data_IF_050833402954
#
_entry.id   IF_050833402954
#
_cell.length_a   1.000
_cell.length_b   1.000
_cell.length_c   1.000
_cell.angle_alpha   90.00
_cell.angle_beta   90.00
_cell.angle_gamma   90.00
#
_symmetry.space_group_name_H-M   'P 1'
#
loop_
_entity.id
_entity.type
_entity.pdbx_description
1 polymer ?
#
# COMPACT_ATOMS: atom_id res chain seq x y z
N UNK A 1 -8.84 22.30 14.87
CA UNK A 1 -8.38 21.18 15.59
C UNK A 1 -7.81 20.16 14.95
N UNK A 2 -6.76 19.57 15.28
CA UNK A 2 -6.21 18.26 14.38
C UNK A 2 -6.64 17.48 15.29
N UNK A 3 -7.20 16.11 14.38
CA UNK A 3 -7.57 14.77 14.65
C UNK A 3 -7.04 14.08 15.77
N UNK A 4 -7.02 13.32 16.54
CA UNK A 4 -6.65 12.40 17.73
C UNK A 4 -5.54 11.71 17.32
N UNK A 5 -6.23 10.59 15.90
CA UNK A 5 -5.06 9.81 15.55
C UNK A 5 -3.62 10.83 15.16
N UNK A 6 -3.44 11.79 14.61
CA UNK A 6 -2.30 12.53 13.83
C UNK A 6 -1.79 12.87 15.01
N UNK A 7 -2.10 13.31 16.38
CA UNK A 7 -1.88 13.74 17.63
C UNK A 7 -0.76 12.59 18.78
N UNK A 8 -1.32 10.87 17.73
CA UNK A 8 -1.00 10.03 18.03
C UNK A 8 0.34 9.27 17.47
N UNK A 9 0.54 10.18 16.33
CA UNK A 9 1.49 9.56 15.44
C UNK A 9 2.37 10.67 15.81
N UNK A 10 2.13 11.76 15.92
CA UNK A 10 3.46 13.26 16.84
C UNK A 10 3.84 12.34 17.98
N UNK A 11 3.14 12.42 18.99
CA UNK A 11 3.41 12.03 20.26
C UNK A 11 4.55 11.12 20.03
N UNK A 12 4.15 10.10 19.60
CA UNK A 12 4.59 8.83 19.13
C UNK A 12 6.21 8.91 18.78
N UNK A 13 6.23 9.55 17.05
CA UNK A 13 7.72 9.67 16.76
C UNK A 13 8.04 10.51 17.88
N UNK A 14 7.61 11.48 18.88
CA UNK A 14 8.76 12.57 19.50
C UNK A 14 9.01 11.62 20.93
N UNK A 15 8.36 10.77 21.39
CA UNK A 15 8.23 9.52 22.50
C UNK A 15 9.61 8.63 21.68
N UNK A 16 9.39 8.68 20.95
CA UNK A 16 10.77 7.44 19.65
C UNK A 16 11.62 8.37 19.59
N UNK A 17 12.11 9.44 19.25
CA UNK A 17 13.17 10.44 19.57
C UNK A 17 14.10 10.21 20.91
N UNK A 18 13.20 10.32 22.00
CA UNK A 18 14.07 10.16 23.15
C UNK A 18 14.05 8.74 24.25
N UNK A 19 13.74 7.95 23.37
CA UNK A 19 13.73 6.32 23.73
C UNK A 19 14.52 5.58 23.12
N UNK A 20 15.72 5.14 23.38
CA UNK A 20 16.81 4.79 23.78
C UNK A 20 16.84 3.13 23.12
N UNK A 21 17.57 2.65 22.57
CA UNK A 21 17.48 1.40 21.61
C UNK A 21 17.54 0.25 22.40
N UNK A 22 18.05 0.39 24.20
CA UNK A 22 17.92 -1.04 24.99
C UNK A 22 16.38 -1.18 25.46
N UNK A 23 16.07 -0.22 25.79
CA UNK A 23 14.32 -0.13 26.70
C UNK A 23 13.57 -0.52 25.49
N UNK A 24 13.98 -0.21 24.33
CA UNK A 24 13.00 -0.40 22.96
C UNK A 24 12.69 -1.88 22.59
N UNK A 25 14.11 -2.18 22.48
CA UNK A 25 14.07 -3.37 22.45
C UNK A 25 12.95 -4.73 23.26
N UNK A 26 12.67 -4.59 24.04
CA UNK A 26 11.88 -5.46 25.61
C UNK A 26 10.51 -4.97 24.47
N UNK A 27 10.18 -3.97 24.28
CA UNK A 27 8.67 -3.93 23.53
C UNK A 27 8.39 -3.27 22.48
N UNK A 28 9.31 -3.63 21.34
CA UNK A 28 9.20 -3.81 19.77
C UNK A 28 8.21 -4.33 19.25
N UNK A 29 8.28 -6.06 19.75
CA UNK A 29 7.66 -7.04 19.21
C UNK A 29 5.85 -6.49 19.52
N UNK A 30 5.99 -5.76 20.42
CA UNK A 30 4.29 -5.12 21.00
C UNK A 30 3.74 -4.21 20.00
N UNK A 31 4.93 -2.86 19.79
CA UNK A 31 4.64 -2.04 19.29
C UNK A 31 4.55 -2.30 17.90
N UNK A 32 5.06 -2.93 17.43
CA UNK A 32 5.30 -4.22 15.60
C UNK A 32 3.85 -4.65 15.48
N UNK A 33 3.16 -5.41 16.66
CA UNK A 33 1.62 -5.88 16.86
C UNK A 33 0.89 -5.04 16.64
N UNK A 34 1.04 -4.25 17.57
CA UNK A 34 -0.16 -3.19 17.54
C UNK A 34 -0.09 -2.22 16.33
N UNK A 35 1.24 -1.22 15.82
CA UNK A 35 1.35 -0.87 14.34
C UNK A 35 0.27 -1.89 13.26
N UNK A 36 0.64 -2.83 13.53
CA UNK A 36 0.06 -4.05 12.12
C UNK A 36 -1.10 -4.80 12.49
N UNK A 37 -1.20 -5.32 13.63
CA UNK A 37 -2.15 -5.98 13.79
C UNK A 37 -3.42 -5.42 14.52
N UNK A 38 -3.20 -4.94 15.20
CA UNK A 38 -4.25 -4.26 15.72
C UNK A 38 -4.82 -3.15 14.37
N UNK A 39 -4.55 -2.66 14.07
CA UNK A 39 -4.86 -1.84 12.68
C UNK A 39 -5.80 -2.71 11.55
N UNK A 40 -5.13 -3.66 11.59
CA UNK A 40 -5.76 -4.40 10.69
C UNK A 40 -7.72 -5.21 11.48
N UNK A 41 -7.43 -5.78 12.77
CA UNK A 41 -8.35 -5.52 13.58
C UNK A 41 -9.15 -4.06 13.55
N UNK A 42 -8.87 -2.94 13.66
CA UNK A 42 -9.80 -1.50 13.81
C UNK A 42 -10.19 -1.77 12.22
N UNK A 43 -9.73 -1.76 11.09
CA UNK A 43 -10.49 -1.84 10.09
C UNK A 43 -11.61 -2.92 9.77
N UNK A 44 -11.04 -4.34 10.35
CA UNK A 44 -12.38 -5.27 10.14
C UNK A 44 -13.61 -5.11 11.02
N UNK A 45 -13.26 -4.06 12.49
CA UNK A 45 -14.62 -3.84 12.78
C UNK A 45 -14.85 -2.57 12.40
N UNK A 46 -14.15 -1.39 11.65
CA UNK A 46 -15.23 -0.53 11.02
C UNK A 46 -16.15 -0.96 9.82
N UNK A 47 -15.89 -2.33 9.21
CA UNK A 47 -16.71 -3.06 8.45
C UNK A 47 -18.11 -3.10 8.62
N UNK A 48 -18.67 -3.19 9.81
CA UNK A 48 -19.95 -3.31 10.67
C UNK A 48 -20.05 -1.94 10.61
N UNK A 49 -19.55 -0.58 10.79
CA UNK A 49 -20.30 0.14 10.23
C UNK A 49 -20.99 0.34 8.90
N UNK A 50 -20.45 -0.57 7.92
CA UNK A 50 -20.54 -0.15 6.47
C UNK A 50 -21.76 -1.32 6.18
N UNK A 51 -22.72 -1.00 4.80
CA UNK A 51 -23.52 -1.77 4.13
C UNK A 51 -22.43 -1.99 2.85
N UNK A 52 -22.98 -3.63 2.04
CA UNK A 52 -22.46 -3.72 0.88
C UNK A 52 -22.53 -3.14 -0.32
N UNK A 53 -23.65 -2.44 -0.22
CA UNK A 53 -24.29 -1.44 -1.39
C UNK A 53 -23.24 -0.35 -1.12
N UNK A 54 -23.49 0.05 -0.07
CA UNK A 54 -22.36 1.87 0.19
C UNK A 54 -20.79 1.15 -0.73
N UNK A 55 -20.52 -0.12 0.04
CA UNK A 55 -19.04 -0.65 -0.52
C UNK A 55 -19.15 -0.73 -2.38
N UNK A 56 -19.71 -1.72 -2.68
CA UNK A 56 -20.09 -1.33 -3.85
C UNK A 56 -20.25 0.27 -5.02
N UNK A 57 -20.93 1.01 -4.20
CA UNK A 57 -20.96 2.23 -5.19
C UNK A 57 -19.80 2.97 -4.92
N UNK A 58 -19.03 3.17 -3.67
CA UNK A 58 -17.71 4.25 -3.81
C UNK A 58 -16.86 3.04 -4.05
N UNK A 59 -16.93 1.64 -4.17
CA UNK A 59 -15.58 1.26 -5.06
C UNK A 59 -15.73 1.41 -6.32
N UNK A 60 -16.80 1.69 -6.98
CA UNK A 60 -17.19 1.34 -8.52
C UNK A 60 -16.74 2.81 -9.16
N UNK A 61 -17.32 4.12 -8.13
CA UNK A 61 -17.43 5.66 -8.44
C UNK A 61 -15.34 5.81 -8.04
N UNK A 62 -14.92 5.19 -7.66
CA UNK A 62 -13.30 5.66 -6.99
C UNK A 62 -12.66 4.87 -7.72
N UNK A 63 -13.03 3.86 -8.88
CA UNK A 63 -12.14 2.84 -9.98
C UNK A 63 -11.28 3.82 -11.38
N UNK A 64 -12.46 4.85 -11.42
CA UNK A 64 -11.68 6.07 -12.30
C UNK A 64 -10.25 6.47 -11.89
N UNK A 65 -10.65 7.04 -10.77
CA UNK A 65 -9.21 7.85 -9.90
C UNK A 65 -8.20 6.63 -9.29
N UNK A 66 -8.92 5.91 -9.18
CA UNK A 66 -7.52 4.57 -9.04
C UNK A 66 -6.87 4.01 -10.31
N UNK A 67 -7.48 3.47 -11.34
CA UNK A 67 -7.00 3.46 -12.33
C UNK A 67 -5.61 4.37 -12.96
N UNK A 68 -6.16 5.71 -13.29
CA UNK A 68 -5.60 6.85 -13.12
C UNK A 68 -4.17 7.14 -12.25
N UNK A 69 -4.46 6.98 -10.76
CA UNK A 69 -3.11 7.33 -10.15
C UNK A 69 -2.99 5.68 -10.47
N UNK A 70 -3.31 4.76 -10.37
CA UNK A 70 -1.67 3.59 -10.92
C UNK A 70 -1.15 3.40 -12.18
N UNK A 71 -1.68 4.19 -12.87
CA UNK A 71 -1.05 4.62 -14.44
C UNK A 71 -0.28 5.78 -14.00
N UNK A 72 -0.51 6.70 -13.45
CA UNK A 72 0.53 7.86 -13.22
C UNK A 72 1.64 7.48 -12.29
N UNK A 73 1.76 6.52 -11.26
CA UNK A 73 2.76 6.46 -10.45
C UNK A 73 3.37 5.29 -11.10
N UNK A 74 3.49 4.38 -12.24
CA UNK A 74 3.98 3.96 -12.76
C UNK A 74 4.34 4.42 -14.14
N UNK A 75 4.11 5.37 -14.54
CA UNK A 75 4.54 5.61 -15.84
C UNK A 75 5.66 6.65 -15.41
N UNK A 76 5.13 7.57 -14.26
CA UNK A 76 6.27 8.34 -13.57
C UNK A 76 7.00 8.15 -13.20
N UNK A 77 6.88 7.16 -12.46
CA UNK A 77 8.73 6.12 -11.65
C UNK A 77 9.27 5.32 -12.56
N UNK A 78 8.44 4.86 -14.13
CA UNK A 78 9.29 4.29 -15.15
C UNK A 78 10.36 5.68 -15.94
N UNK A 79 9.56 6.94 -15.98
CA UNK A 79 10.27 8.09 -16.34
C UNK A 79 11.82 8.61 -15.18
N UNK A 80 11.13 8.08 -14.30
CA UNK A 80 12.35 8.98 -13.38
C UNK A 80 13.61 7.93 -12.99
N UNK A 81 13.13 6.44 -13.24
CA UNK A 81 13.98 5.23 -13.41
C UNK A 81 14.97 5.66 -14.43
N UNK A 82 14.34 6.06 -15.50
CA UNK A 82 15.50 6.41 -16.51
C UNK A 82 16.25 7.87 -16.57
N UNK A 83 15.51 8.79 -16.24
CA UNK A 83 16.28 9.98 -15.89
C UNK A 83 17.07 10.05 -14.62
N UNK A 84 17.07 9.58 -13.73
CA UNK A 84 17.85 9.59 -12.28
C UNK A 84 18.65 8.42 -12.39
N UNK A 85 18.52 7.38 -13.62
CA UNK A 85 19.58 6.31 -13.78
C UNK A 85 19.75 5.41 -12.32
N UNK A 86 18.46 5.36 -11.70
CA UNK A 86 18.93 4.46 -10.78
C UNK A 86 18.63 2.90 -10.90
N UNK A 87 19.39 2.47 -9.88
CA UNK A 87 19.03 0.94 -9.77
C UNK A 87 17.25 0.06 -10.18
N UNK A 88 17.11 -1.12 -11.29
CA UNK A 88 15.95 -0.82 -11.30
C UNK A 88 14.99 -1.59 -10.63
N UNK A 89 15.82 -2.69 -9.61
CA UNK A 89 14.90 -2.65 -8.43
C UNK A 89 14.06 -1.86 -7.42
N UNK A 90 14.81 -1.09 -6.97
CA UNK A 90 14.75 0.53 -6.15
C UNK A 90 13.38 0.60 -6.85
N UNK A 91 13.71 1.34 -8.17
CA UNK A 91 13.24 1.84 -8.52
C UNK A 91 11.86 1.28 -9.15
N UNK A 92 11.96 0.36 -9.53
CA UNK A 92 10.49 -0.77 -9.58
C UNK A 92 9.90 -0.88 -8.11
N UNK A 93 10.18 -1.12 -6.77
CA UNK A 93 9.93 -1.18 -5.81
C UNK A 93 9.24 0.16 -5.13
N UNK A 94 9.58 1.06 -5.55
CA UNK A 94 9.33 2.82 -5.45
C UNK A 94 7.87 2.90 -6.18
N UNK A 95 7.52 2.93 -7.56
CA UNK A 95 6.71 2.74 -8.15
C UNK A 95 5.44 2.03 -7.94
N UNK A 96 5.68 0.70 -7.66
CA UNK A 96 4.69 -0.51 -7.16
C UNK A 96 4.15 -0.31 -5.81
N UNK A 97 4.94 0.75 -4.98
CA UNK A 97 4.74 0.65 -3.77
C UNK A 97 4.02 2.29 -3.80
N UNK A 98 4.04 3.03 -4.26
CA UNK A 98 3.77 4.14 -4.55
C UNK A 98 2.25 3.80 -5.02
N UNK A 99 2.36 3.01 -6.64
CA UNK A 99 0.72 2.91 -7.45
C UNK A 99 -0.51 1.92 -6.34
N UNK A 100 -0.19 1.50 -5.74
CA UNK A 100 -0.79 0.79 -4.52
C UNK A 100 -1.07 0.48 -3.25
N UNK A 101 -0.27 0.16 -2.53
CA UNK A 101 -0.79 0.16 -0.83
C UNK A 101 0.50 -0.05 -0.02
N UNK A 102 1.80 0.73 -0.73
CA UNK A 102 3.25 1.14 -0.18
C UNK A 102 3.81 -0.41 0.43
N UNK A 103 4.05 -0.42 1.21
CA UNK A 103 4.74 -1.75 2.24
C UNK A 103 4.53 -3.23 1.35
N UNK A 104 3.24 -3.15 1.34
CA UNK A 104 2.77 -4.33 1.35
C UNK A 104 2.85 -5.33 -0.28
N UNK A 105 2.72 -3.94 -0.91
CA UNK A 105 2.80 -4.09 -2.50
C UNK A 105 4.62 -4.48 -2.70
N UNK A 106 5.30 -3.63 -2.04
CA UNK A 106 6.69 -3.93 -2.01
C UNK A 106 7.05 -5.08 -1.96
N UNK A 107 6.48 -5.73 -0.41
CA UNK A 107 6.81 -7.06 0.02
C UNK A 107 6.31 -7.98 -1.12
N UNK A 108 5.14 -7.67 -1.28
CA UNK A 108 5.03 -8.86 -2.44
C UNK A 108 5.34 -8.64 -3.58
N UNK A 109 5.71 -7.62 -4.58
CA UNK A 109 7.01 -7.71 -5.61
C UNK A 109 8.47 -8.04 -5.57
N UNK A 110 8.83 -7.55 -4.07
CA UNK A 110 10.28 -7.89 -4.23
C UNK A 110 10.85 -9.25 -4.17
N UNK A 111 10.06 -10.64 -3.85
CA UNK A 111 10.61 -12.00 -4.40
C UNK A 111 10.44 -12.15 -6.21
N UNK A 112 8.96 -11.28 -6.17
CA UNK A 112 8.95 -11.56 -7.95
C UNK A 112 10.08 -10.70 -8.65
N UNK A 113 10.70 -10.08 -8.10
CA UNK A 113 11.85 -9.14 -9.24
C UNK A 113 13.42 -9.62 -8.43
N UNK A 114 13.24 -10.70 -7.62
CA UNK A 114 14.96 -10.75 -6.73
C UNK A 114 15.29 -9.68 -5.94
N UNK A 115 14.85 -8.65 -5.17
CA UNK A 115 15.01 -7.25 -5.01
C UNK A 115 15.82 -7.70 -3.54
N UNK A 116 16.68 -7.35 -3.03
CA UNK A 116 17.95 -7.57 -2.05
C UNK A 116 16.97 -7.01 -1.23
N UNK A 117 17.30 -7.51 0.43
CA UNK A 117 16.44 -6.81 1.08
C UNK A 117 17.24 -5.56 1.83
N UNK A 118 18.15 -4.80 1.44
CA UNK A 118 18.46 -3.82 1.23
C UNK A 118 17.52 -2.48 0.67
N UNK A 119 17.50 -3.01 -0.92
CA UNK A 119 16.89 -2.20 -1.79
C UNK A 119 15.45 -2.68 -0.91
N UNK A 120 14.95 -3.07 -0.59
CA UNK A 120 13.56 -3.29 -0.17
C UNK A 120 13.29 -2.23 0.86
N UNK A 121 14.03 -2.37 1.99
CA UNK A 121 14.21 -1.37 3.34
C UNK A 121 14.29 -0.38 2.88
N UNK A 122 15.44 0.51 2.00
CA UNK A 122 14.92 1.54 1.00
C UNK A 122 14.13 2.12 0.96
N UNK A 123 13.07 1.37 -0.59
CA UNK A 123 11.86 1.29 -1.43
C UNK A 123 10.68 1.44 0.18
N UNK A 124 10.73 0.54 1.25
CA UNK A 124 9.93 0.98 2.14
C UNK A 124 9.85 2.24 2.59
N UNK A 125 11.41 2.65 3.06
CA UNK A 125 11.79 3.87 3.75
C UNK A 125 11.13 5.04 2.92
N UNK A 126 11.59 5.04 2.02
CA UNK A 126 10.85 6.19 1.14
C UNK A 126 9.55 6.46 0.84
N UNK A 127 8.90 5.44 0.77
CA UNK A 127 6.99 5.06 0.81
C UNK A 127 6.76 5.70 1.99
N UNK A 128 6.98 5.21 2.78
CA UNK A 128 6.84 5.55 4.65
C UNK A 128 7.07 6.98 4.59
N UNK A 129 8.27 7.57 4.42
CA UNK A 129 8.18 9.27 4.71
C UNK A 129 7.49 10.00 4.31
N UNK A 130 6.95 9.83 2.93
CA UNK A 130 6.01 11.05 2.15
C UNK A 130 4.37 10.21 2.52
N UNK A 131 4.26 8.70 3.43
CA UNK A 131 2.94 8.31 3.85
C UNK A 131 2.70 9.51 5.22
N UNK A 132 3.74 9.42 6.42
CA UNK A 132 3.51 10.22 7.46
C UNK A 132 3.61 11.88 6.77
N UNK A 133 4.39 12.35 6.00
CA UNK A 133 3.75 13.52 5.35
C UNK A 133 2.52 14.03 5.14
N UNK A 134 1.79 12.87 4.19
CA UNK A 134 0.38 13.13 3.71
C UNK A 134 -0.64 12.86 4.72
N UNK A 135 -0.26 11.95 5.78
CA UNK A 135 -1.42 11.67 7.39
C UNK A 135 -1.48 13.15 7.83
N UNK A 136 -0.57 14.15 8.02
CA UNK A 136 -0.40 15.21 8.57
C UNK A 136 -0.84 16.75 7.70
N UNK A 137 -0.03 16.43 6.53
CA UNK A 137 -0.93 17.35 5.83
C UNK A 137 -2.07 17.38 5.21
N UNK A 138 -2.14 16.28 4.26
CA UNK A 138 -3.52 16.34 3.87
C UNK A 138 -5.00 16.88 4.17
N UNK A 139 -5.08 16.63 5.48
CA UNK A 139 -6.35 16.83 6.07
C UNK A 139 -6.27 18.22 6.01
N UNK A 140 -5.24 19.12 6.48
CA UNK A 140 -5.27 20.90 6.13
C UNK A 140 -5.01 20.78 4.75
N UNK A 141 -4.62 20.35 3.90
CA UNK A 141 -4.98 20.65 2.26
C UNK A 141 -6.00 20.84 2.02
N UNK A 142 -6.93 19.67 2.24
CA UNK A 142 -8.19 19.81 1.67
C UNK A 142 -9.35 20.48 2.39
N UNK A 143 -9.10 20.51 3.73
CA UNK A 143 -10.32 22.07 4.14
C UNK A 143 -9.41 22.92 3.12
N UNK A 144 -8.12 23.46 3.01
CA UNK A 144 -7.89 24.34 2.43
C UNK A 144 -8.31 24.30 0.72
N UNK A 145 -8.51 23.41 0.07
CA UNK A 145 -9.06 23.64 -0.81
C UNK A 145 -10.53 23.10 -0.85
N UNK A 146 -11.57 23.63 0.32
CA UNK A 146 -12.71 23.29 -0.15
C UNK A 146 -13.13 21.91 -0.15
N UNK A 147 -12.46 20.53 0.04
CA UNK A 147 -13.07 19.49 -0.77
C UNK A 147 -14.51 19.45 0.54
N UNK A 148 -15.37 18.62 -0.37
CA UNK A 148 -16.47 18.20 0.89
C UNK A 148 -15.71 16.92 1.23
N UNK A 149 -16.75 16.07 2.13
CA UNK A 149 -16.31 14.86 3.34
C UNK A 149 -16.20 13.45 2.36
N UNK A 150 -16.97 13.20 1.06
CA UNK A 150 -16.60 11.97 0.40
C UNK A 150 -15.35 12.30 -0.51
N UNK A 151 -15.37 13.56 -1.09
CA UNK A 151 -14.40 14.02 -2.09
C UNK A 151 -12.73 13.64 -0.95
N UNK A 152 -12.79 14.22 -0.09
CA UNK A 152 -11.49 13.53 0.85
C UNK A 152 -11.53 12.44 1.28
N UNK A 153 -12.61 12.13 1.32
CA UNK A 153 -12.67 10.47 1.58
C UNK A 153 -11.77 9.41 0.47
N UNK A 154 -12.62 9.67 -0.52
CA UNK A 154 -12.00 9.98 -2.10
C UNK A 154 -10.09 10.29 -2.90
N UNK A 155 -10.09 11.13 -2.03
CA UNK A 155 -8.60 12.07 -2.36
C UNK A 155 -7.62 11.12 -1.56
N UNK A 156 -7.68 10.83 0.21
CA UNK A 156 -7.37 10.29 0.91
C UNK A 156 -6.96 8.79 0.52
N UNK A 157 -7.70 7.98 0.23
CA UNK A 157 -8.02 7.00 0.11
C UNK A 157 -6.92 6.50 -1.48
N UNK A 158 -6.99 7.25 -2.30
CA UNK A 158 -6.26 7.22 -3.59
C UNK A 158 -5.41 7.78 -3.72
N UNK A 159 -4.54 8.91 -3.12
CA UNK A 159 -3.58 9.66 -3.19
C UNK A 159 -2.52 9.24 -1.74
N UNK A 160 -2.83 8.85 -0.45
CA UNK A 160 -1.89 8.35 0.33
C UNK A 160 -1.70 6.75 -0.07
N UNK A 161 -0.46 6.31 -0.12
CA UNK A 161 -0.12 4.74 -0.06
C UNK A 161 -0.40 3.96 0.53
N UNK A 162 0.22 4.20 2.13
CA UNK A 162 -0.36 3.03 3.26
C UNK A 162 -1.45 3.40 3.62
N UNK A 163 -1.70 1.85 3.85
CA UNK A 163 -3.72 1.71 4.61
C UNK A 163 -3.27 2.57 6.24
N UNK A 164 -2.58 2.69 6.94
CA UNK A 164 -2.40 3.03 8.40
C UNK A 164 -2.13 4.57 7.70
N UNK A 165 -1.58 5.33 6.79
CA UNK A 165 -1.79 6.69 6.61
C UNK A 165 -2.89 7.28 5.90
N UNK A 166 -3.77 6.12 5.32
CA UNK A 166 -5.12 6.48 5.03
C UNK A 166 -5.85 6.96 6.03
N UNK A 167 -5.99 5.67 6.88
CA UNK A 167 -7.01 5.83 8.13
C UNK A 167 -6.55 7.05 9.26
N UNK A 168 -5.14 7.27 9.16
CA UNK A 168 -4.93 8.61 9.67
C UNK A 168 -5.14 9.52 9.40
N UNK A 169 -5.23 10.14 7.95
CA UNK A 169 -5.33 11.22 7.25
C UNK A 169 -7.12 11.31 7.31
N UNK A 170 -8.13 10.15 7.58
CA UNK A 170 -9.60 10.19 6.75
C UNK A 170 -10.18 10.43 8.09
N UNK A 171 -9.02 9.89 9.66
CA UNK A 171 -10.21 10.14 10.64
C UNK A 171 -9.41 11.14 11.21
N UNK A 172 -8.43 12.12 10.78
CA UNK A 172 -8.28 13.26 11.44
C UNK A 172 -8.80 13.98 11.15
N UNK A 173 -9.36 14.30 9.46
CA UNK A 173 -10.57 14.76 8.42
C UNK A 173 -11.75 14.55 9.43
N UNK A 174 -12.02 13.77 9.74
CA UNK A 174 -13.68 12.98 10.57
C UNK A 174 -13.47 13.86 11.66
N UNK A 175 -12.27 14.11 12.12
CA UNK A 175 -12.28 15.03 13.61
C UNK A 175 -12.62 16.52 13.67
N UNK A 176 -12.16 16.92 12.29
CA UNK A 176 -12.16 18.50 12.45
C UNK A 176 -13.44 18.54 11.54
N UNK A 177 -14.12 18.03 10.92
CA UNK A 177 -15.38 18.06 10.36
C UNK A 177 -16.73 17.08 10.70
N UNK A 178 -16.96 17.52 11.89
CA UNK A 178 -18.36 16.59 12.80
C UNK A 178 -19.78 16.53 11.60
N UNK A 179 -19.69 15.01 11.75
CA UNK A 179 -20.66 14.37 10.97
C UNK A 179 -20.27 13.68 9.28
N UNK A 180 -18.75 13.96 9.38
CA UNK A 180 -18.09 13.06 8.10
C UNK A 180 -17.79 11.85 8.18
N UNK A 181 -17.73 11.02 7.41
CA UNK A 181 -17.34 9.36 7.01
C UNK A 181 -16.39 9.48 5.86
N UNK A 182 -15.31 10.56 5.98
CA UNK A 182 -14.38 10.56 5.50
C UNK A 182 -13.50 8.87 5.49
N UNK A 183 -13.50 8.55 6.65
CA UNK A 183 -12.64 7.74 6.87
C UNK A 183 -13.24 6.15 6.76
N UNK A 184 -14.51 6.11 6.38
CA UNK A 184 -15.39 5.02 5.83
C UNK A 184 -15.11 4.76 4.32
N UNK A 185 -15.15 5.93 3.31
CA UNK A 185 -15.09 5.90 1.87
C UNK A 185 -13.76 5.90 1.78
N UNK A 186 -12.56 6.36 2.50
CA UNK A 186 -11.05 6.17 2.51
C UNK A 186 -10.64 4.58 2.40
N UNK A 187 -11.49 4.18 3.37
CA UNK A 187 -10.78 2.74 3.66
C UNK A 187 -11.48 2.33 2.34
N UNK A 188 -12.62 2.21 2.14
CA UNK A 188 -13.52 1.48 0.74
C UNK A 188 -12.27 1.53 -0.87
N UNK A 189 -12.30 2.67 -0.88
CA UNK A 189 -11.35 3.21 -1.56
C UNK A 189 -9.88 2.47 -1.61
N UNK A 190 -9.25 2.45 -0.46
CA UNK A 190 -8.10 1.90 -0.07
C UNK A 190 -8.32 0.44 -0.51
N UNK A 191 -9.11 -0.04 0.20
CA UNK A 191 -8.82 -1.96 0.44
C UNK A 191 -9.32 -2.13 -1.57
N UNK A 192 -10.03 -1.24 -2.45
CA UNK A 192 -10.88 -1.37 -3.50
C UNK A 192 -9.53 -1.54 -4.37
N UNK A 193 -8.52 -0.47 -3.99
CA UNK A 193 -6.45 -0.33 -4.56
C UNK A 193 -6.14 -1.48 -4.31
N UNK A 194 -6.25 -1.83 -3.12
CA UNK A 194 -5.14 -2.63 -3.05
C UNK A 194 -5.43 -4.22 -3.70
N UNK A 195 -6.60 -4.95 -4.31
CA UNK A 195 -6.90 -5.69 -4.88
C UNK A 195 -5.56 -5.79 -6.46
N UNK A 196 -5.59 -4.51 -6.76
CA UNK A 196 -4.32 -3.75 -8.09
C UNK A 196 -2.98 -4.65 -7.67
N UNK A 197 -2.92 -5.41 -6.59
CA UNK A 197 -1.47 -5.86 -6.23
C UNK A 197 -1.33 -7.22 -7.15
N UNK A 198 -2.62 -8.01 -7.10
CA UNK A 198 -2.44 -9.42 -8.02
C UNK A 198 -2.51 -8.79 -9.32
N UNK A 199 -2.86 -8.06 -10.56
CA UNK A 199 -2.67 -7.97 -11.88
C UNK A 199 -1.37 -7.65 -11.77
N UNK A 200 -1.24 -6.72 -11.24
CA UNK A 200 0.21 -5.64 -11.04
C UNK A 200 1.55 -7.04 -10.96
N UNK A 201 1.29 -7.42 -9.84
CA UNK A 201 2.43 -8.55 -9.54
C UNK A 201 2.48 -9.92 -10.53
N UNK A 202 1.32 -10.04 -11.29
CA UNK A 202 1.18 -11.08 -12.13
C UNK A 202 1.87 -10.64 -13.43
N UNK A 203 1.75 -9.52 -14.18
CA UNK A 203 2.48 -8.56 -14.97
C UNK A 203 3.78 -8.79 -14.87
N UNK A 204 4.62 -8.05 -13.84
CA UNK A 204 5.78 -8.14 -13.45
C UNK A 204 6.56 -9.92 -13.47
N UNK A 205 5.80 -10.51 -12.79
CA UNK A 205 6.35 -12.15 -13.03
C UNK A 205 6.67 -12.61 -14.58
N UNK A 206 5.04 -12.40 -15.53
CA UNK A 206 5.24 -12.77 -16.78
C UNK A 206 6.33 -11.77 -17.64
N UNK A 207 6.56 -10.58 -17.31
CA UNK A 207 7.80 -9.87 -17.56
C UNK A 207 9.30 -10.24 -17.25
N UNK A 208 9.24 -10.35 -15.89
CA UNK A 208 10.80 -10.95 -15.30
C UNK A 208 11.12 -12.40 -16.16
N UNK A 209 9.75 -13.51 -15.87
CA UNK A 209 9.83 -14.75 -17.07
C UNK A 209 10.34 -14.43 -18.59
N UNK A 210 9.50 -13.51 -19.13
CA UNK A 210 10.23 -13.33 -20.61
C UNK A 210 11.76 -12.89 -20.65
N UNK A 211 11.82 -12.02 -19.66
CA UNK A 211 13.23 -11.20 -19.88
C UNK A 211 14.41 -12.08 -19.14
N UNK A 212 14.22 -12.90 -18.89
CA UNK A 212 15.14 -14.82 -18.44
C UNK A 212 15.34 -15.65 -19.37
N UNK A 213 14.05 -15.57 -19.97
CA UNK A 213 14.07 -16.69 -21.78
C UNK A 213 14.58 -15.91 -22.60
N UNK A 214 14.76 -14.93 -23.13
CA UNK A 214 15.45 -14.02 -24.11
C UNK A 214 16.64 -14.22 -23.64
N UNK A 215 17.18 -13.96 -22.38
CA UNK A 215 18.84 -13.86 -21.91
C UNK A 215 19.49 -15.51 -21.99
N UNK A 216 18.86 -16.53 -21.75
CA UNK A 216 18.66 -17.76 -22.03
C UNK A 216 18.94 -17.93 -23.32
N UNK A 217 18.24 -17.55 -24.17
CA UNK A 217 18.45 -18.09 -25.65
C UNK A 217 19.69 -17.37 -26.41
N UNK A 218 20.09 -16.01 -25.89
CA UNK A 218 20.98 -15.33 -26.16
C UNK A 218 22.38 -16.16 -25.93
N UNK A 219 22.63 -16.83 -24.86
CA UNK A 219 23.42 -17.40 -24.74
C UNK A 219 23.89 -18.75 -25.07
N UNK A 220 22.94 -19.54 -25.61
CA UNK A 220 22.79 -20.33 -26.26
C UNK A 220 23.54 -20.35 -27.71
N UNK A 221 23.21 -19.23 -27.84
CA UNK A 221 23.86 -18.71 -29.68
C UNK A 221 25.36 -18.30 -29.47
N UNK A 222 25.97 -18.48 -28.41
CA UNK A 222 27.49 -17.56 -28.50
C UNK A 222 28.58 -18.75 -27.74
N UNK A 223 28.60 -19.98 -28.32
CA UNK A 223 29.36 -20.78 -28.14
C UNK A 223 30.21 -21.16 -29.16
N UNK A 224 31.30 -20.69 -28.97
CA UNK A 224 32.46 -21.50 -30.47
C UNK A 224 32.97 -22.67 -30.50
N UNK A 225 32.72 -22.58 -32.07
CA UNK A 225 32.61 -24.16 -32.16
C UNK A 225 33.81 -24.88 -31.86
N UNK A 226 34.08 -26.03 -30.97
CA UNK A 226 35.21 -26.96 -30.84
C UNK A 226 34.36 -28.43 -31.30
N UNK A 227 35.17 -29.11 -32.49
CA UNK A 227 34.84 -30.72 -32.61
C UNK A 227 35.01 -31.58 -31.39
N UNK A 228 34.69 -32.36 -30.31
CA UNK A 228 34.79 -33.41 -29.73
C UNK A 228 33.56 -34.20 -29.40
N UNK A 229 33.48 -35.28 -30.05
CA UNK A 229 32.29 -35.90 -29.92
C UNK A 229 32.04 -36.65 -28.69
N UNK A 230 30.75 -35.97 -27.73
CA UNK A 230 30.31 -36.19 -26.26
C UNK A 230 28.95 -37.12 -26.69
N UNK A 231 29.00 -38.37 -25.83
CA UNK A 231 28.09 -38.99 -25.62
C UNK A 231 27.34 -38.62 -24.86
N UNK A 232 25.81 -38.48 -25.80
CA UNK A 232 24.29 -37.88 -25.37
C UNK A 232 23.98 -39.08 -23.86
N UNK A 233 24.18 -38.83 -22.67
CA UNK A 233 23.45 -38.92 -22.14
C UNK A 233 21.53 -38.85 -21.54
N UNK A 234 20.91 -39.60 -21.79
CA UNK A 234 19.39 -39.07 -21.76
C UNK A 234 18.79 -39.05 -20.38
N UNK A 235 19.95 -38.93 -19.21
CA UNK A 235 19.46 -38.30 -17.97
C UNK A 235 19.70 -36.98 -18.12
N UNK A 236 20.38 -36.13 -18.18
CA UNK A 236 20.72 -34.67 -18.23
C UNK A 236 19.44 -34.26 -19.17
N UNK A 237 18.93 -34.74 -19.77
CA UNK A 237 18.06 -33.87 -20.31
C UNK A 237 16.77 -33.20 -19.84
N UNK A 238 16.19 -34.59 -18.59
CA UNK A 238 15.10 -34.53 -18.03
C UNK A 238 15.38 -32.84 -17.27
N UNK A 239 16.47 -32.43 -16.75
CA UNK A 239 16.38 -31.30 -15.73
C UNK A 239 15.70 -30.15 -16.23
N UNK A 240 16.01 -29.68 -17.66
CA UNK A 240 15.57 -28.50 -18.18
C UNK A 240 14.17 -28.49 -18.96
N UNK A 241 13.36 -28.43 -17.22
CA UNK A 241 11.82 -28.28 -17.79
C UNK A 241 11.95 -26.66 -17.85
N UNK A 242 10.53 -25.96 -18.55
CA UNK A 242 11.15 -24.79 -18.59
C UNK A 242 11.14 -23.87 -17.16
N UNK A 243 11.97 -22.90 -17.59
CA UNK A 243 12.03 -22.12 -15.98
C UNK A 243 10.60 -20.90 -15.45
N UNK A 244 9.78 -20.80 -16.56
CA UNK A 244 8.41 -20.55 -16.21
C UNK A 244 7.29 -21.09 -15.28
N UNK A 245 7.86 -22.57 -15.19
CA UNK A 245 6.72 -23.26 -14.73
C UNK A 245 7.25 -22.90 -12.74
N UNK A 246 8.65 -22.89 -12.68
CA UNK A 246 8.96 -22.93 -11.14
C UNK A 246 8.57 -21.14 -10.68
N UNK A 247 8.22 -20.49 -11.59
CA UNK A 247 8.58 -18.88 -11.25
C UNK A 247 6.91 -18.73 -10.91
N UNK A 248 5.86 -19.29 -11.40
CA UNK A 248 4.41 -19.40 -11.11
C UNK A 248 4.01 -20.59 -10.00
N UNK A 249 5.05 -21.47 -10.06
CA UNK A 249 5.09 -22.17 -8.78
C UNK A 249 4.99 -21.54 -7.49
N UNK A 250 5.87 -20.89 -7.36
CA UNK A 250 6.34 -19.68 -5.81
C UNK A 250 5.29 -18.72 -5.89
N UNK A 251 4.97 -17.94 -6.80
CA UNK A 251 3.29 -17.13 -6.57
C UNK A 251 2.12 -18.13 -5.83
N UNK A 252 2.00 -18.10 -4.43
CA UNK A 252 1.27 -18.14 -3.90
C UNK A 252 -0.05 -17.18 -3.54
N UNK A 253 -1.39 -17.10 -4.40
CA UNK A 253 -2.11 -15.94 -4.28
C UNK A 253 -2.92 -16.25 -3.16
N UNK A 254 -2.77 -17.04 -2.10
CA UNK A 254 -3.14 -17.09 -0.99
C UNK A 254 -2.04 -16.41 -0.10
N UNK A 255 -0.92 -15.85 -0.04
CA UNK A 255 0.11 -14.99 0.43
C UNK A 255 -0.19 -14.00 0.13
N UNK A 256 -0.21 -13.66 -1.60
CA UNK A 256 -0.71 -12.05 -1.25
C UNK A 256 -2.02 -11.42 -1.55
N UNK A 257 -3.03 -12.30 -1.27
CA UNK A 257 -4.37 -12.04 -0.89
C UNK A 257 -4.48 -11.39 0.86
N UNK A 258 -4.76 -9.85 1.39
CA UNK A 258 -4.81 -9.67 2.59
C UNK A 258 -5.81 -10.50 3.35
N UNK A 259 -5.90 -11.06 4.54
CA UNK A 259 -7.24 -11.78 4.73
C UNK A 259 -8.00 -10.86 5.68
N UNK A 260 -7.50 -10.08 5.70
CA UNK A 260 -8.56 -8.87 6.74
C UNK A 260 -9.30 -8.25 5.91
N UNK A 261 -9.23 -8.04 4.47
CA UNK A 261 -9.97 -7.60 3.51
C UNK A 261 -11.67 -8.21 3.32
N UNK A 262 -11.03 -9.56 3.54
CA UNK A 262 -12.22 -10.98 3.17
C UNK A 262 -13.34 -10.54 4.76
N UNK A 263 -12.32 -10.45 5.96
CA UNK A 263 -12.67 -9.96 7.00
C UNK A 263 -13.95 -8.81 7.24
N UNK A 264 -12.87 -7.64 6.87
CA UNK A 264 -13.91 -6.73 6.77
C UNK A 264 -15.04 -6.81 5.95
N UNK A 265 -15.18 -7.38 4.75
CA UNK A 265 -15.99 -8.02 3.56
C UNK A 265 -17.13 -8.75 4.39
N UNK A 266 -16.43 -9.28 5.61
CA UNK A 266 -17.41 -10.46 6.10
C UNK A 266 -18.22 -9.52 7.00
N UNK A 267 -17.79 -8.92 7.96
CA UNK A 267 -18.14 -8.17 8.96
C UNK A 267 -19.43 -6.73 7.98
N UNK A 268 -18.82 -6.20 6.96
CA UNK A 268 -20.20 -5.48 6.37
C UNK A 268 -21.33 -6.40 5.48
N UNK A 269 -21.26 -7.73 5.62
CA UNK A 269 -22.28 -8.79 5.13
C UNK A 269 -22.94 -8.77 6.26
N UNK A 270 -22.39 -9.23 7.33
CA UNK A 270 -23.41 -9.65 8.46
C UNK A 270 -23.86 -8.31 8.73
N UNK A 271 -23.85 -7.05 8.82
CA UNK A 271 -24.37 -5.61 9.34
C UNK A 271 -25.52 -5.78 7.99
N UNK A 272 -25.23 -5.88 6.72
CA UNK A 272 -25.98 -5.58 5.31
C UNK A 272 -27.04 -6.85 5.69
N UNK A 273 -27.10 -7.84 6.07
CA UNK A 273 -27.79 -8.93 6.49
C UNK A 273 -28.88 -8.56 7.63
N UNK A 274 -28.32 -8.46 8.76
CA UNK A 274 -28.85 -7.91 9.77
C UNK A 274 -29.57 -6.31 9.99
N UNK A 275 -29.67 -5.60 8.89
CA UNK A 275 -30.47 -4.14 8.78
C UNK A 275 -31.31 -4.57 7.79
N UNK A 276 -30.96 -5.64 6.88
CA UNK A 276 -32.02 -5.91 6.12
C UNK A 276 -33.32 -7.09 6.98
N UNK A 277 -32.78 -7.32 7.68
CA UNK A 277 -33.73 -8.68 8.83
C UNK A 277 -33.99 -7.54 9.59
N UNK A 278 -34.06 -6.09 9.68
CA UNK A 278 -34.76 -5.14 11.00
C UNK A 278 -33.87 -4.85 12.32
N UNK A 279 -32.87 -5.34 12.34
CA UNK A 279 -31.93 -4.85 13.09
C UNK A 279 -31.72 -3.23 12.65
N UNK A 280 -31.52 -2.76 14.24
CA UNK A 280 -31.17 -1.00 14.14
C UNK A 280 -29.55 -1.41 13.88
N UNK A 281 -29.29 -0.70 12.68
CA UNK A 281 -27.83 -0.16 12.25
C UNK A 281 -27.10 0.51 13.71
N UNK A 282 -27.55 1.22 14.64
CA UNK A 282 -27.30 1.77 16.01
C UNK A 282 -26.45 0.46 16.62
N UNK A 283 -26.85 -0.62 16.96
CA UNK A 283 -26.50 -1.87 17.60
C UNK A 283 -24.90 -1.92 17.25
N UNK A 284 -24.41 -1.56 16.45
CA UNK A 284 -22.85 -1.76 15.62
C UNK A 284 -22.20 -0.73 16.05
N UNK A 285 -22.78 0.26 16.41
CA UNK A 285 -22.04 2.00 16.80
C UNK A 285 -20.54 1.46 18.14
N UNK A 286 -21.12 0.59 18.35
CA UNK A 286 -20.04 0.24 19.34
C UNK A 286 -18.52 -0.26 19.00
N UNK A 287 -19.02 -1.41 18.12
CA UNK A 287 -17.97 -1.83 17.55
C UNK A 287 -17.16 -0.55 16.64
N UNK A 288 -17.70 0.02 16.03
CA UNK A 288 -17.01 1.53 15.52
C UNK A 288 -16.47 2.49 16.28
N UNK A 289 -16.96 2.50 17.91
CA UNK A 289 -16.42 3.42 18.23
C UNK A 289 -14.90 2.86 18.80
N UNK A 290 -15.32 1.09 19.05
CA UNK A 290 -13.71 0.32 19.56
C UNK A 290 -12.58 0.61 18.21
N UNK A 291 -13.09 0.12 16.93
CA UNK A 291 -12.19 0.53 15.68
C UNK A 291 -11.44 1.50 15.90
N UNK A 292 -12.46 2.99 16.13
CA UNK A 292 -11.31 4.24 16.30
C UNK A 292 -10.76 4.20 17.18
N UNK A 293 -11.18 3.71 18.50
CA UNK A 293 -10.20 3.39 19.68
C UNK A 293 -8.78 2.67 19.11
N UNK A 294 -9.02 1.72 18.76
CA UNK A 294 -7.60 0.71 17.79
C UNK A 294 -7.18 1.50 16.92
N UNK A 295 -7.66 2.21 15.84
CA UNK A 295 -7.17 3.13 14.92
C UNK A 295 -5.85 4.35 15.78
N UNK A 296 -6.49 5.24 16.95
CA UNK A 296 -5.35 5.88 17.59
C UNK A 296 -4.34 5.43 18.21
N UNK A 297 -4.87 3.54 19.12
CA UNK A 297 -3.83 3.15 19.78
C UNK A 297 -2.68 2.96 18.52
N UNK A 298 -2.79 1.79 17.35
CA UNK A 298 -2.47 1.48 15.88
C UNK A 298 -1.00 2.98 15.41
N UNK A 299 -1.84 4.51 15.33
CA UNK A 299 -1.51 5.42 14.99
C UNK A 299 -0.23 5.88 16.32
N UNK A 300 -0.05 5.36 17.36
CA UNK A 300 0.50 5.91 18.61
C UNK A 300 1.86 4.81 18.38
N UNK A 301 1.57 3.44 18.18
CA UNK A 301 2.04 2.27 17.62
C UNK A 301 3.15 2.99 16.34
N UNK A 302 2.37 3.26 15.34
CA UNK A 302 3.09 3.64 14.08
C UNK A 302 4.32 4.85 14.68
N UNK A 303 3.75 5.44 15.33
CA UNK A 303 4.92 6.89 15.30
C UNK A 303 5.92 6.24 16.19
N UNK A 304 5.74 5.40 17.07
CA UNK A 304 6.80 5.02 18.08
C UNK A 304 7.50 3.82 17.85
N UNK A 305 7.20 3.48 16.12
CA UNK A 305 8.02 2.59 15.21
C UNK A 305 8.55 3.52 14.13
N UNK A 306 8.38 4.60 14.11
CA UNK A 306 8.75 5.81 12.81
C UNK A 306 10.29 5.81 13.33
N UNK A 307 11.39 5.56 12.55
CA UNK A 307 12.41 6.09 12.40
C UNK A 307 13.04 7.31 11.25
N UNK A 308 12.86 8.46 11.89
CA UNK A 308 13.00 9.56 11.04
C UNK A 308 14.36 9.79 10.85
N UNK A 309 15.20 9.49 10.83
CA UNK A 309 17.19 9.66 11.02
C UNK A 309 17.07 8.16 9.54
N UNK A 310 16.40 6.58 9.92
CA UNK A 310 17.11 5.76 8.50
C UNK A 310 15.89 6.67 7.43
N UNK A 311 14.64 7.08 7.84
CA UNK A 311 14.16 7.90 6.31
C UNK A 311 14.51 8.83 5.71
N UNK A 312 15.34 9.62 6.36
CA UNK A 312 16.11 10.62 5.60
C UNK A 312 17.64 10.02 4.74
N UNK A 313 18.27 8.93 5.50
CA UNK A 313 18.85 8.23 4.95
C UNK A 313 19.30 7.37 3.94
N UNK A 314 17.85 7.80 3.20
CA UNK A 314 17.35 6.48 2.09
C UNK A 314 17.76 6.81 0.86
N UNK A 315 18.89 7.62 0.66
CA UNK A 315 19.44 8.14 -0.34
C UNK A 315 18.43 9.60 -1.46
N UNK A 316 19.76 10.46 -2.08
CA UNK A 316 18.71 11.92 -2.44
C UNK A 316 17.72 11.12 -3.80
N UNK A 317 18.47 10.08 -4.63
CA UNK A 317 17.47 9.71 -5.59
C UNK A 317 16.08 9.43 -5.47
N UNK A 318 16.33 7.87 -4.43
CA UNK A 318 15.38 7.65 -4.16
C UNK A 318 14.11 8.37 -3.84
N UNK A 319 14.21 9.28 -2.80
CA UNK A 319 13.73 9.92 -2.32
C UNK A 319 12.97 11.18 -3.23
N UNK A 320 14.20 11.53 -3.84
CA UNK A 320 13.32 12.55 -5.26
C UNK A 320 12.16 11.49 -5.86
N UNK A 321 12.51 10.12 -6.31
CA UNK A 321 11.44 9.63 -7.05
C UNK A 321 10.26 9.36 -5.84
N UNK A 322 10.33 8.94 -4.75
CA UNK A 322 9.07 9.17 -4.07
C UNK A 322 8.16 9.91 -4.70
N UNK A 323 9.18 11.57 -3.63
CA UNK A 323 8.89 12.85 -3.57
C UNK A 323 7.94 13.36 -5.13
N UNK A 324 8.50 13.05 -6.26
CA UNK A 324 7.76 13.08 -7.77
C UNK A 324 6.33 12.49 -8.08
N UNK A 325 6.63 10.99 -7.58
CA UNK A 325 5.85 10.24 -7.54
C UNK A 325 4.28 10.79 -6.79
N UNK A 326 4.69 10.77 -5.33
CA UNK A 326 3.41 11.12 -4.62
C UNK A 326 2.56 12.58 -4.78
N UNK A 327 3.72 13.61 -5.54
CA UNK A 327 3.20 15.16 -5.70
C UNK A 327 2.20 14.39 -7.26
N UNK A 328 2.61 13.51 -8.16
CA UNK A 328 1.76 13.62 -9.27
C UNK A 328 0.26 12.54 -8.87
N UNK A 329 0.76 11.47 -8.05
CA UNK A 329 -0.31 11.09 -7.41
C UNK A 329 -1.45 11.92 -6.91
N UNK A 330 -0.71 12.48 -6.04
CA UNK A 330 -2.21 13.61 -5.48
C UNK A 330 -2.45 14.75 -6.56
N UNK A 331 -1.67 15.39 -7.96
CA UNK A 331 -2.58 15.80 -8.51
C UNK A 331 -3.25 15.17 -9.43
N UNK A 332 -2.99 14.21 -9.70
CA UNK A 332 -3.98 13.25 -10.77
C UNK A 332 -4.93 12.49 -9.87
N UNK A 333 -5.15 12.28 -8.76
CA UNK A 333 -6.10 12.19 -7.78
C UNK A 333 -7.21 13.22 -7.96
N UNK A 334 -6.58 14.04 -7.43
CA UNK A 334 -7.41 15.97 -7.58
C UNK A 334 -7.86 16.15 -8.91
N UNK A 335 -7.11 16.31 -10.03
CA UNK A 335 -7.45 16.60 -11.23
C UNK A 335 -8.64 15.84 -11.66
N UNK A 336 -8.15 14.05 -11.27
CA UNK A 336 -9.77 13.16 -11.79
C UNK A 336 -10.85 13.51 -10.85
N UNK A 337 -10.71 14.18 -9.67
CA UNK A 337 -12.31 14.25 -8.81
C UNK A 337 -12.77 15.10 -9.46
N UNK A 338 -12.19 16.26 -9.79
CA UNK A 338 -12.72 17.39 -10.00
C UNK A 338 -13.25 17.27 -11.50
N UNK A 339 -12.74 16.50 -12.50
CA UNK A 339 -12.76 15.93 -13.57
C UNK A 339 -14.51 15.36 -13.53
N UNK A 340 -14.99 14.40 -12.51
CA UNK A 340 -15.91 13.74 -12.54
C UNK A 340 -16.84 14.39 -11.58
N UNK A 341 -16.01 15.88 -11.16
CA UNK A 341 -17.13 16.51 -9.93
C UNK A 341 -17.67 15.69 -8.92
N UNK A 342 -17.00 15.05 -8.24
CA UNK A 342 -16.57 14.41 -6.71
C UNK A 342 -15.47 15.10 -6.09
N UNK A 343 -15.86 16.76 -6.31
CA UNK A 343 -15.09 17.32 -4.80
C UNK A 343 -15.45 17.37 -3.80
#
# INVERSE_FOLDING_TARGET
MVGGPVFAILIGMVIALWWKQPARGIVQDGIGFTAKKVLQYAVILLGFGLNLAQIAAVGAESLPIILTTIATALIVGYILYRVLRMDSAIATLIAVGSSICGGSAIAATAPVIRAKDEQVAQAISVIFLFNVIAALIFPTLGSMLGMSNEGFGLFAGTAVNDTSSVTAAAAAWDGMHPGSNALDDATIVKLTRTLAIIPITLVLAIVMARKENAAGAGAAVAGPGTDGLAVSDPAANAAAAPTGARLLGGFSLKRAFPTFILLFLAASGITTVAVAAGADAAAFAPLKALSKFFIVMAMAAIGLNTDLVKLVRSGAKPILMGLICWICIAAASLAMQHMLGLW
#
